data_IF_287243877409
#
_entry.id   IF_287243877409
#
_cell.length_a   1.000
_cell.length_b   1.000
_cell.length_c   1.000
_cell.angle_alpha   90.00
_cell.angle_beta   90.00
_cell.angle_gamma   90.00
#
_symmetry.space_group_name_H-M   'P 1'
#
loop_
_entity.id
_entity.type
_entity.pdbx_description
1 polymer ?
#
# COMPACT_ATOMS: atom_id res chain seq x y z
N UNK A 1 16.39 8.97 9.19
CA UNK A 1 15.78 9.03 8.10
C UNK A 1 15.18 10.63 7.48
N UNK A 2 15.51 11.60 6.84
CA UNK A 2 14.93 13.01 7.17
C UNK A 2 14.20 12.47 5.54
N UNK A 3 12.92 13.67 5.64
CA UNK A 3 12.23 13.61 4.85
C UNK A 3 11.37 14.83 4.79
N UNK A 4 11.96 15.72 5.43
CA UNK A 4 11.58 17.39 5.57
C UNK A 4 12.05 17.76 4.45
N UNK A 5 13.10 17.86 3.60
CA UNK A 5 13.08 17.83 2.31
C UNK A 5 12.17 18.51 1.22
N UNK A 6 10.81 17.73 1.61
CA UNK A 6 9.79 18.00 0.56
C UNK A 6 9.22 18.75 1.03
N UNK A 7 9.46 19.81 1.78
CA UNK A 7 8.78 21.01 2.27
C UNK A 7 9.64 22.02 2.07
N UNK A 8 10.46 22.41 1.00
CA UNK A 8 11.30 23.40 1.09
C UNK A 8 10.82 24.63 0.57
N UNK A 9 10.60 24.90 0.05
CA UNK A 9 9.35 25.81 -0.13
C UNK A 9 8.15 26.13 0.45
N UNK A 10 7.80 26.98 0.99
CA UNK A 10 6.46 27.30 1.13
C UNK A 10 5.32 27.39 -0.03
N UNK A 11 5.58 28.44 -0.60
CA UNK A 11 5.03 28.41 -2.36
C UNK A 11 5.37 27.98 -3.11
N UNK A 12 6.04 26.80 -3.34
CA UNK A 12 5.86 26.03 -4.07
C UNK A 12 4.55 24.64 -4.08
N UNK A 13 3.84 24.28 -5.04
CA UNK A 13 2.84 23.32 -5.02
C UNK A 13 3.90 22.15 -5.87
N UNK A 14 3.48 21.40 -4.97
CA UNK A 14 4.44 19.85 -5.43
C UNK A 14 3.36 19.19 -6.21
N UNK A 15 3.89 18.72 -7.34
CA UNK A 15 3.60 17.64 -8.15
C UNK A 15 2.70 16.78 -7.78
N UNK A 16 3.32 16.33 -6.61
CA UNK A 16 2.32 15.12 -5.49
C UNK A 16 2.75 15.16 -4.77
N UNK A 17 1.97 14.72 -3.26
CA UNK A 17 2.09 14.54 -2.09
C UNK A 17 1.80 13.32 -1.49
N UNK A 18 2.39 12.97 -0.40
CA UNK A 18 2.59 11.74 -0.20
C UNK A 18 1.51 11.56 1.45
N UNK A 19 0.61 10.91 1.14
CA UNK A 19 0.02 10.83 3.41
C UNK A 19 0.34 9.29 3.83
N UNK A 20 0.96 9.51 4.74
CA UNK A 20 1.28 8.66 5.59
C UNK A 20 0.76 8.53 6.77
N UNK A 21 0.35 7.36 6.95
CA UNK A 21 -0.55 7.45 8.31
C UNK A 21 0.78 7.41 9.93
N UNK A 22 -0.42 8.38 10.60
CA UNK A 22 0.83 8.69 11.85
C UNK A 22 1.29 7.21 12.54
N UNK A 23 0.87 5.98 12.35
CA UNK A 23 1.00 4.59 12.87
C UNK A 23 1.57 4.00 11.93
N UNK A 24 1.93 4.44 10.68
CA UNK A 24 2.75 3.15 9.74
C UNK A 24 4.30 2.76 10.09
N UNK A 25 4.80 3.46 10.95
CA UNK A 25 6.27 3.38 11.38
C UNK A 25 6.09 2.00 12.50
N UNK A 26 4.97 2.39 13.08
CA UNK A 26 4.82 1.60 14.44
C UNK A 26 4.47 -0.04 13.64
N UNK A 27 3.78 -0.09 12.72
CA UNK A 27 3.25 -1.10 12.35
C UNK A 27 3.92 -1.13 10.94
N UNK A 28 5.06 -1.19 10.32
CA UNK A 28 5.52 -1.25 9.21
C UNK A 28 6.94 -2.05 10.34
N UNK A 29 7.03 -1.84 11.33
CA UNK A 29 8.45 -1.93 11.94
C UNK A 29 7.85 -3.55 12.55
N UNK A 30 7.07 -3.58 13.29
CA UNK A 30 6.58 -4.82 13.49
C UNK A 30 6.25 -6.00 12.49
N UNK A 31 5.58 -5.53 11.14
CA UNK A 31 5.65 -6.03 10.30
C UNK A 31 7.04 -7.05 9.83
N UNK A 32 8.22 -6.15 10.16
CA UNK A 32 9.51 -6.44 9.24
C UNK A 32 10.12 -7.69 10.32
N UNK A 33 9.36 -7.13 11.83
CA UNK A 33 10.28 -8.18 12.66
C UNK A 33 9.30 -9.44 12.65
N UNK A 34 8.37 -9.41 11.94
CA UNK A 34 7.19 -10.52 12.17
C UNK A 34 7.91 -12.20 11.48
N UNK A 35 8.59 -11.82 10.48
CA UNK A 35 8.98 -12.60 9.45
C UNK A 35 8.36 -12.84 8.03
N UNK A 36 7.51 -12.34 8.39
CA UNK A 36 6.16 -11.93 7.10
C UNK A 36 6.67 -11.23 6.28
N UNK A 37 7.38 -10.72 5.29
CA UNK A 37 7.95 -10.02 4.60
C UNK A 37 7.86 -10.13 3.47
N UNK A 38 6.50 -10.71 2.98
CA UNK A 38 6.21 -11.32 1.99
C UNK A 38 4.76 -11.15 1.97
N UNK A 39 4.57 -12.57 1.75
CA UNK A 39 2.92 -12.90 1.79
C UNK A 39 2.61 -12.98 3.14
N UNK A 40 1.52 -12.67 3.92
CA UNK A 40 1.05 -13.26 5.48
C UNK A 40 0.23 -12.58 5.81
N UNK A 41 -0.32 -12.53 7.02
CA UNK A 41 -1.52 -11.62 8.04
C UNK A 41 -1.46 -10.45 7.34
N UNK A 42 -0.29 -9.59 6.94
CA UNK A 42 -0.92 -8.31 6.76
C UNK A 42 -1.40 -8.16 5.22
N UNK A 43 -1.12 -9.41 4.34
CA UNK A 43 -1.89 -8.95 2.96
C UNK A 43 -3.39 -9.27 2.65
N UNK A 44 -4.02 -10.34 3.67
CA UNK A 44 -5.00 -11.09 3.62
C UNK A 44 -5.67 -10.39 4.66
N UNK A 45 -5.08 -8.85 5.47
CA UNK A 45 -6.45 -8.20 6.08
C UNK A 45 -6.51 -6.96 5.23
N UNK A 46 -4.97 -7.01 4.56
CA UNK A 46 -5.66 -5.94 3.73
C UNK A 46 -6.67 -5.96 2.57
N UNK A 47 -6.60 -7.34 1.69
CA UNK A 47 -7.30 -7.78 0.89
C UNK A 47 -9.22 -7.81 1.72
N UNK A 48 -8.84 -8.34 2.89
CA UNK A 48 -10.03 -8.13 3.59
C UNK A 48 -10.87 -6.62 3.43
N UNK A 49 -10.15 -5.92 3.82
CA UNK A 49 -10.41 -4.49 3.76
C UNK A 49 -10.96 -4.24 2.70
N UNK A 50 -10.49 -4.07 1.83
CA UNK A 50 -11.25 -3.80 0.30
C UNK A 50 -12.19 -4.99 0.01
N UNK A 51 -12.13 -5.78 0.06
CA UNK A 51 -13.29 -6.63 -0.10
C UNK A 51 -14.71 -6.07 0.56
N UNK A 52 -14.64 -5.74 2.22
CA UNK A 52 -15.74 -4.61 2.74
C UNK A 52 -16.43 -3.53 2.55
N UNK A 53 -14.95 -2.40 1.43
CA UNK A 53 -15.07 -1.39 0.99
C UNK A 53 -15.86 -1.28 -0.45
N UNK A 54 -15.35 -2.41 -1.06
CA UNK A 54 -15.99 -2.16 -2.60
C UNK A 54 -17.36 -3.26 -2.41
N UNK A 55 -17.28 -4.32 -1.57
CA UNK A 55 -18.81 -5.15 -1.28
C UNK A 55 -18.33 -6.03 -2.31
N UNK A 56 -17.30 -6.59 -2.52
CA UNK A 56 -17.10 -7.51 -3.25
C UNK A 56 -15.74 -8.36 -2.92
N UNK A 57 -16.21 -9.95 -2.86
CA UNK A 57 -15.77 -10.78 -2.30
C UNK A 57 -14.33 -11.52 -3.05
N UNK A 58 -14.21 -10.98 -4.44
CA UNK A 58 -13.20 -11.37 -5.13
C UNK A 58 -12.08 -10.16 -5.24
N UNK A 59 -11.21 -9.80 -4.46
CA UNK A 59 -10.11 -9.47 -3.99
C UNK A 59 -9.03 -9.76 -4.16
N UNK A 60 -7.64 -9.85 -4.75
CA UNK A 60 -6.58 -10.07 -4.72
C UNK A 60 -5.67 -9.10 -4.82
N UNK A 61 -4.55 -9.08 -4.16
CA UNK A 61 -3.54 -7.84 -3.97
C UNK A 61 -2.31 -8.78 -5.08
N UNK A 62 -1.57 -7.56 -5.59
CA UNK A 62 -0.61 -7.86 -6.45
C UNK A 62 0.51 -6.90 -6.02
N UNK A 63 1.59 -6.81 -7.07
CA UNK A 63 3.00 -5.93 -6.53
C UNK A 63 2.62 -4.89 -7.36
N UNK A 64 2.12 -4.95 -8.38
CA UNK A 64 2.02 -3.26 -9.60
C UNK A 64 0.39 -3.77 -10.37
N UNK A 65 0.14 -2.49 -10.56
CA UNK A 65 -0.47 -2.50 -11.34
C UNK A 65 -0.57 -2.80 -12.90
N UNK A 66 0.37 -2.86 -13.32
CA UNK A 66 1.03 -3.46 -14.43
C UNK A 66 0.98 -5.44 -14.35
N UNK A 67 0.77 -5.89 -13.27
CA UNK A 67 0.53 -7.31 -13.15
C UNK A 67 -1.03 -7.25 -12.77
N UNK A 68 -1.40 -6.55 -12.32
CA UNK A 68 -2.71 -6.73 -12.53
C UNK A 68 -3.88 -6.60 -13.60
N UNK A 69 -3.10 -5.90 -14.53
CA UNK A 69 -3.99 -5.71 -16.23
C UNK A 69 -3.49 -6.80 -16.85
N UNK A 70 -2.26 -7.60 -16.64
CA UNK A 70 -1.60 -8.45 -17.43
C UNK A 70 -2.62 -9.84 -16.98
N UNK A 71 -2.86 -10.16 -15.63
CA UNK A 71 -3.71 -11.32 -14.82
C UNK A 71 -4.79 -10.82 -15.40
N UNK A 72 -5.51 -9.54 -15.94
CA UNK A 72 -6.69 -9.38 -15.86
C UNK A 72 -7.43 -9.73 -17.05
N UNK A 73 -6.03 -9.34 -18.08
CA UNK A 73 -6.59 -9.89 -20.25
C UNK A 73 -5.81 -11.52 -20.05
N UNK A 74 -5.04 -12.24 -19.15
CA UNK A 74 -5.02 -13.00 -18.92
C UNK A 74 -6.25 -14.03 -18.74
N UNK A 75 -7.22 -13.52 -17.67
CA UNK A 75 -8.11 -13.97 -17.34
C UNK A 75 -9.36 -14.23 -18.37
N UNK A 76 -9.11 -13.28 -19.27
CA UNK A 76 -10.14 -12.57 -20.30
C UNK A 76 -10.35 -13.94 -21.12
#
# INVERSE_FOLDING_TARGET
MMIEQQHSAKNEIPLFRVFIAPNATEITGKTLHSGFITQGPKVDAFERKFKDYLENPYTLALNSATSAHHLALHLL
#
